data_IF_994963341320
#
_entry.id   IF_994963341320
#
_cell.length_a   1.000
_cell.length_b   1.000
_cell.length_c   1.000
_cell.angle_alpha   90.00
_cell.angle_beta   90.00
_cell.angle_gamma   90.00
#
_symmetry.space_group_name_H-M   'P 1'
#
loop_
_entity.id
_entity.type
_entity.pdbx_description
1 polymer ?
#
# COMPACT_ATOMS: atom_id res chain seq x y z
N UNK A 1 -14.41 -10.65 1.98
CA UNK A 1 -15.83 -10.99 1.16
C UNK A 1 -16.34 -12.01 0.30
N UNK A 2 -17.12 -12.71 0.81
CA UNK A 2 -18.23 -13.68 -0.75
C UNK A 2 -18.54 -13.03 -1.07
N UNK A 3 -18.53 -13.68 -3.18
CA UNK A 3 -20.13 -13.55 -3.22
C UNK A 3 -20.77 -14.87 -3.28
N UNK A 4 -21.82 -14.60 -3.82
CA UNK A 4 -22.30 -15.59 -4.17
C UNK A 4 -23.59 -14.91 -4.93
N UNK A 5 -23.49 -16.13 -6.31
CA UNK A 5 -24.61 -15.78 -7.46
C UNK A 5 -24.47 -14.24 -7.89
N UNK A 6 -23.33 -13.49 -8.08
CA UNK A 6 -23.30 -12.26 -8.17
C UNK A 6 -23.26 -11.38 -7.26
N UNK A 7 -23.92 -11.41 -5.58
CA UNK A 7 -24.22 -10.50 -4.71
C UNK A 7 -22.54 -10.77 -3.67
N UNK A 8 -22.25 -9.60 -3.50
CA UNK A 8 -21.26 -9.46 -2.08
C UNK A 8 -22.20 -9.79 -0.96
N UNK A 9 -21.65 -10.88 -0.09
CA UNK A 9 -21.70 -11.02 1.01
C UNK A 9 -20.13 -11.09 2.42
N UNK A 10 -20.98 -10.51 3.71
CA UNK A 10 -19.75 -10.81 4.66
C UNK A 10 -19.30 -12.49 4.85
N UNK A 11 -18.25 -12.12 5.49
CA UNK A 11 -17.54 -13.36 6.06
C UNK A 11 -18.82 -14.23 6.98
N UNK A 12 -18.54 -15.71 7.31
CA UNK A 12 -19.66 -16.10 8.12
C UNK A 12 -21.33 -16.18 7.80
N UNK A 13 -21.86 -15.34 6.67
CA UNK A 13 -23.01 -15.82 6.12
C UNK A 13 -23.30 -16.84 5.87
N UNK A 14 -24.55 -17.13 6.58
CA UNK A 14 -25.41 -18.85 5.76
C UNK A 14 -26.01 -18.21 4.44
N UNK A 15 -26.00 -19.50 3.73
CA UNK A 15 -26.82 -19.41 2.91
C UNK A 15 -27.50 -20.76 2.44
N UNK A 16 -28.56 -20.59 2.00
CA UNK A 16 -29.81 -21.67 1.32
C UNK A 16 -29.13 -22.32 0.13
N UNK A 17 -28.93 -23.45 -0.10
CA UNK A 17 -28.79 -23.24 -1.75
C UNK A 17 -30.06 -24.42 -2.25
N UNK A 18 -30.76 -23.66 -3.00
CA UNK A 18 -31.81 -24.69 -3.60
C UNK A 18 -31.88 -24.96 -5.06
N UNK A 19 -30.48 -24.66 -5.85
CA UNK A 19 -29.66 -25.20 -6.83
C UNK A 19 -28.56 -24.82 -7.33
N UNK A 20 -27.95 -24.47 -8.25
CA UNK A 20 -26.53 -24.52 -9.05
C UNK A 20 -26.29 -23.29 -8.34
N UNK A 21 -25.37 -23.38 -7.70
CA UNK A 21 -25.04 -21.86 -6.89
C UNK A 21 -23.50 -21.52 -6.99
N UNK A 22 -23.27 -20.43 -7.71
CA UNK A 22 -21.54 -19.73 -7.95
C UNK A 22 -20.98 -19.34 -6.29
N UNK A 23 -19.99 -19.62 -5.64
CA UNK A 23 -19.14 -19.02 -5.15
C UNK A 23 -17.85 -18.87 -4.89
N UNK A 24 -17.61 -17.52 -5.13
CA UNK A 24 -16.33 -16.93 -4.83
C UNK A 24 -15.74 -16.20 -3.72
N UNK A 25 -14.69 -16.07 -3.75
CA UNK A 25 -13.44 -15.62 -2.30
C UNK A 25 -13.50 -14.49 -3.24
N UNK A 26 -13.82 -13.32 -2.26
CA UNK A 26 -13.38 -12.18 -2.64
C UNK A 26 -12.42 -11.15 -1.98
N UNK A 27 -11.07 -10.88 -2.06
CA UNK A 27 -9.93 -10.63 -1.62
C UNK A 27 -10.01 -9.10 -1.56
N UNK A 28 -9.35 -8.41 -0.42
CA UNK A 28 -9.14 -6.91 -0.58
C UNK A 28 -7.64 -7.31 -0.40
N UNK A 29 -7.26 -6.54 -0.86
CA UNK A 29 -5.32 -6.06 -1.23
C UNK A 29 -5.07 -5.72 0.24
N UNK A 30 -4.20 -6.14 0.65
CA UNK A 30 -3.39 -5.44 2.08
C UNK A 30 -2.92 -4.19 1.24
N UNK A 31 -2.58 -3.24 2.35
CA UNK A 31 -2.29 -1.55 2.25
C UNK A 31 -0.64 -1.79 3.07
N UNK A 32 0.04 -0.88 2.29
CA UNK A 32 1.75 -0.92 3.16
C UNK A 32 1.86 0.40 2.89
N UNK A 33 2.40 1.53 4.08
CA UNK A 33 3.00 3.23 3.69
C UNK A 33 4.02 2.71 3.06
N UNK A 34 4.50 3.59 2.37
CA UNK A 34 5.96 4.42 1.80
C UNK A 34 5.82 5.84 2.33
N UNK A 35 6.94 5.99 3.31
CA UNK A 35 7.33 7.21 4.14
C UNK A 35 9.07 7.46 3.89
N UNK A 36 9.58 8.36 4.06
CA UNK A 36 10.68 9.06 3.30
C UNK A 36 10.56 10.25 5.34
N UNK A 37 12.17 9.20 5.26
CA UNK A 37 13.05 9.85 6.27
C UNK A 37 14.29 10.89 5.57
N UNK A 38 14.54 12.09 6.34
CA UNK A 38 15.31 12.73 5.58
C UNK A 38 16.77 12.76 6.09
N UNK A 39 17.08 11.76 7.57
CA UNK A 39 18.27 11.96 7.71
C UNK A 39 18.90 13.01 8.16
N UNK A 40 18.52 13.74 8.83
CA UNK A 40 18.93 15.41 9.83
C UNK A 40 18.87 15.98 8.73
N UNK A 41 18.15 16.35 7.16
CA UNK A 41 17.97 17.04 6.33
C UNK A 41 16.91 17.73 6.80
N UNK A 42 16.47 18.70 6.57
CA UNK A 42 14.91 20.01 6.74
C UNK A 42 14.05 19.51 5.58
N UNK A 43 12.76 19.99 6.35
CA UNK A 43 12.02 19.91 4.98
C UNK A 43 11.02 18.77 5.43
N UNK A 44 9.89 18.47 4.49
CA UNK A 44 8.84 16.88 4.59
C UNK A 44 8.52 16.40 2.87
N UNK A 45 8.38 15.52 3.09
CA UNK A 45 8.20 14.51 1.85
C UNK A 45 6.43 14.05 2.43
N UNK A 46 5.73 14.14 1.21
CA UNK A 46 4.30 13.07 1.43
C UNK A 46 4.61 12.06 1.11
N UNK A 47 4.46 10.94 2.06
CA UNK A 47 4.40 9.39 1.98
C UNK A 47 3.21 9.44 1.13
N UNK A 48 2.97 7.51 0.71
CA UNK A 48 2.00 7.01 -0.02
C UNK A 48 1.05 5.82 1.12
N UNK A 49 0.13 5.40 0.80
CA UNK A 49 -0.07 4.22 0.74
C UNK A 49 -0.94 3.29 -0.76
N UNK A 50 0.11 2.25 -1.04
CA UNK A 50 -0.34 1.47 -2.20
C UNK A 50 -0.34 0.04 -1.34
N UNK A 51 -0.98 -0.48 -2.35
CA UNK A 51 -1.19 -2.00 -2.44
C UNK A 51 0.26 -3.04 -2.21
N UNK A 52 0.24 -3.32 -1.66
CA UNK A 52 1.27 -4.52 -1.31
C UNK A 52 1.60 -5.42 -2.42
N UNK A 53 2.60 -5.40 -2.91
CA UNK A 53 3.42 -6.31 -3.71
C UNK A 53 3.21 -5.52 -4.96
N UNK A 54 2.64 -4.27 -5.19
CA UNK A 54 2.56 -3.41 -6.10
C UNK A 54 4.27 -3.01 -6.19
N UNK A 55 4.33 -2.39 -7.77
CA UNK A 55 5.65 -1.46 -7.93
C UNK A 55 5.33 -0.22 -7.76
N UNK A 56 6.21 0.70 -6.97
CA UNK A 56 6.36 1.87 -6.72
C UNK A 56 7.26 2.78 -7.12
N UNK A 57 7.47 3.41 -7.66
CA UNK A 57 8.89 4.19 -8.00
C UNK A 57 8.52 5.28 -7.19
N UNK A 58 9.94 5.75 -6.11
CA UNK A 58 10.76 6.54 -5.02
C UNK A 58 10.61 7.96 -5.71
N UNK A 59 10.18 9.30 -5.05
CA UNK A 59 10.07 10.51 -5.53
C UNK A 59 11.46 10.69 -5.17
N UNK A 60 11.70 11.67 -6.16
CA UNK A 60 13.34 12.43 -6.10
C UNK A 60 13.33 13.34 -4.45
N UNK A 61 14.23 13.22 -4.42
CA UNK A 61 14.49 13.88 -2.96
C UNK A 61 14.10 15.62 -2.81
N UNK A 62 13.44 15.44 -1.87
CA UNK A 62 12.73 17.17 -1.34
C UNK A 62 13.30 17.76 -0.67
N UNK A 63 14.14 16.83 0.22
CA UNK A 63 14.35 17.29 1.87
C UNK A 63 15.71 18.26 0.96
N UNK A 64 16.04 19.43 1.87
CA UNK A 64 17.41 20.29 2.23
C UNK A 64 18.25 19.89 2.90
N UNK A 65 19.46 19.52 2.48
CA UNK A 65 20.87 18.77 3.09
C UNK A 65 20.67 20.03 4.37
N UNK A 66 21.41 19.65 5.63
CA UNK A 66 21.97 19.95 6.62
C UNK A 66 22.77 21.41 6.75
N UNK A 67 23.82 21.28 5.54
CA UNK A 67 24.45 22.09 5.30
C UNK A 67 24.83 22.38 3.90
N UNK A 68 25.88 23.22 3.15
CA UNK A 68 26.53 23.41 2.05
C UNK A 68 27.30 22.27 1.04
N UNK A 69 27.96 21.22 2.54
CA UNK A 69 28.82 20.39 2.62
C UNK A 69 28.34 18.99 2.20
N UNK A 70 27.25 18.77 2.29
CA UNK A 70 26.26 17.15 1.76
C UNK A 70 25.70 17.68 1.14
N UNK A 71 25.35 16.42 -0.13
CA UNK A 71 23.96 16.42 -0.69
C UNK A 71 23.51 14.61 -1.33
N UNK A 72 22.70 14.91 -1.99
CA UNK A 72 21.83 13.42 -1.44
C UNK A 72 22.20 12.81 -2.88
N UNK A 73 22.86 11.85 -2.05
CA UNK A 73 23.25 10.58 -2.39
C UNK A 73 22.08 9.06 -3.20
N UNK A 74 21.60 8.73 -2.55
CA UNK A 74 20.74 7.73 -2.56
C UNK A 74 19.77 6.90 -1.70
N UNK A 75 18.93 7.04 -1.84
CA UNK A 75 17.61 6.41 -1.17
C UNK A 75 18.34 5.08 -0.85
N UNK A 76 18.09 4.70 0.68
CA UNK A 76 18.17 3.31 1.01
C UNK A 76 16.64 2.66 1.02
N UNK A 77 16.63 1.45 1.00
CA UNK A 77 15.74 0.94 1.03
C UNK A 77 15.60 -0.63 2.09
N UNK A 78 14.76 -0.73 2.67
CA UNK A 78 15.11 -1.73 4.15
C UNK A 78 16.53 -2.02 4.47
N UNK A 79 16.53 -0.91 4.57
CA UNK A 79 17.70 -0.79 6.05
C UNK A 79 19.09 -1.32 5.87
#
# INVERSE_FOLDING_TARGET
>A
AWEVDGQEVAPGTEITVNGDTVVKAVWKKAQVSVSYDGNGGSGSMDGVTVDKGSKYTVLPNGFTAPDDTQEFKAWEVDG
#
